data_IF_715425234576
#
_entry.id   IF_715425234576
#
_cell.length_a   1.000
_cell.length_b   1.000
_cell.length_c   1.000
_cell.angle_alpha   90.00
_cell.angle_beta   90.00
_cell.angle_gamma   90.00
#
_symmetry.space_group_name_H-M   'P 1'
#
loop_
_entity.id
_entity.type
_entity.pdbx_description
1 polymer ?
#
# COMPACT_ATOMS: atom_id res chain seq x y z
N UNK A 1 6.06 -12.13 -12.29
CA UNK A 1 4.91 -10.59 -12.40
C UNK A 1 5.55 -9.67 -10.87
N UNK A 2 5.93 -8.60 -11.51
CA UNK A 2 5.47 -7.45 -10.61
C UNK A 2 4.76 -6.71 -10.43
N UNK A 3 4.72 -6.45 -8.86
CA UNK A 3 3.41 -6.23 -8.00
C UNK A 3 3.97 -4.25 -7.38
N UNK A 4 2.74 -3.87 -7.23
CA UNK A 4 3.36 -2.37 -6.79
C UNK A 4 1.96 -2.58 -5.36
N UNK A 5 2.40 -1.83 -4.23
CA UNK A 5 1.40 -1.70 -2.83
C UNK A 5 1.22 -0.23 -2.83
N UNK A 6 0.06 -0.13 -2.16
CA UNK A 6 -0.17 1.31 -1.64
C UNK A 6 -1.07 0.97 -0.38
N UNK A 7 -0.13 1.57 0.99
CA UNK A 7 -0.86 1.55 2.24
C UNK A 7 -1.33 3.05 2.23
N UNK A 8 -2.25 3.16 2.28
CA UNK A 8 -3.03 5.00 1.91
C UNK A 8 -2.76 5.41 3.58
N UNK A 9 -2.66 6.66 3.65
CA UNK A 9 -3.09 7.80 4.49
C UNK A 9 -3.13 8.74 4.32
N UNK A 10 -4.24 9.80 5.30
CA UNK A 10 -4.66 10.95 4.54
C UNK A 10 -3.61 12.28 4.40
N UNK A 11 -2.19 11.90 4.76
CA UNK A 11 -0.99 12.90 4.98
C UNK A 11 -0.33 12.10 3.66
N UNK A 12 -0.16 10.85 4.42
CA UNK A 12 1.13 10.63 3.37
C UNK A 12 0.51 8.85 3.56
N UNK A 13 1.19 8.66 1.62
CA UNK A 13 0.76 7.08 1.38
C UNK A 13 1.73 6.25 1.07
N UNK A 14 2.40 4.71 2.14
CA UNK A 14 3.71 4.50 1.75
C UNK A 14 3.19 3.10 0.40
N UNK A 15 4.47 3.21 -0.16
CA UNK A 15 4.74 2.36 -1.81
C UNK A 15 5.88 1.40 -1.38
N UNK A 16 5.37 0.49 -1.80
CA UNK A 16 6.28 -0.84 -1.77
C UNK A 16 6.04 -1.61 -2.86
N UNK A 17 7.57 -2.38 -3.61
CA UNK A 17 7.37 -3.20 -4.69
C UNK A 17 7.51 -4.37 -4.38
N UNK A 18 6.89 -5.67 -4.97
CA UNK A 18 7.60 -6.74 -5.45
C UNK A 18 7.56 -7.24 -6.29
N UNK A 19 7.82 -9.00 -6.27
CA UNK A 19 8.26 -10.11 -7.45
C UNK A 19 8.08 -11.10 -7.18
N UNK A 20 7.10 -11.76 -7.88
CA UNK A 20 6.81 -13.21 -7.56
C UNK A 20 7.30 -13.84 -7.72
N UNK A 21 8.56 -14.05 -9.16
CA UNK A 21 9.30 -15.22 -9.36
C UNK A 21 10.62 -15.52 -7.90
N UNK A 22 10.76 -14.03 -7.62
CA UNK A 22 11.95 -14.40 -6.37
C UNK A 22 11.11 -14.35 -4.81
N UNK A 23 9.94 -14.17 -5.02
CA UNK A 23 8.79 -13.68 -4.07
C UNK A 23 9.35 -13.40 -2.61
N UNK A 24 9.71 -11.76 -3.28
CA UNK A 24 10.64 -10.95 -2.47
C UNK A 24 9.62 -9.50 -2.57
N UNK A 25 9.99 -8.85 -1.46
CA UNK A 25 9.29 -7.66 -1.27
C UNK A 25 10.13 -6.33 -0.84
N UNK A 26 10.23 -5.12 -1.48
CA UNK A 26 11.10 -3.87 -0.97
C UNK A 26 10.65 -2.75 -0.59
N UNK A 27 10.04 -1.82 1.22
CA UNK A 27 9.45 -0.57 0.76
C UNK A 27 9.93 0.21 -0.47
N UNK A 28 9.66 0.94 -1.24
CA UNK A 28 10.02 1.90 -1.88
C UNK A 28 10.21 3.63 -1.30
N UNK A 29 8.94 3.81 -1.42
CA UNK A 29 9.02 5.44 -0.78
C UNK A 29 7.96 5.45 -0.10
N UNK A 30 8.14 6.96 -0.05
CA UNK A 30 6.48 7.49 0.58
C UNK A 30 6.16 9.12 -0.14
N UNK A 31 4.95 8.93 -0.51
CA UNK A 31 4.21 9.79 -1.34
C UNK A 31 3.42 10.52 -0.45
N UNK A 32 3.55 11.89 -0.33
CA UNK A 32 3.18 12.54 0.53
C UNK A 32 2.36 13.50 0.23
N UNK A 33 1.37 13.66 0.28
CA UNK A 33 -0.52 14.57 0.16
C UNK A 33 0.05 15.72 0.30
N UNK A 34 -0.43 16.62 -0.03
CA UNK A 34 -1.03 18.18 0.21
C UNK A 34 -1.78 18.76 0.08
N UNK A 35 -2.10 19.52 1.32
CA UNK A 35 -3.76 19.81 1.94
C UNK A 35 -5.09 19.11 2.10
N UNK A 36 -4.92 17.67 2.29
CA UNK A 36 -4.86 16.36 2.35
C UNK A 36 -5.99 16.11 0.59
N UNK A 37 -5.15 16.62 0.04
CA UNK A 37 -5.37 16.22 -1.62
C UNK A 37 -4.28 15.44 -1.75
N UNK A 38 -4.68 13.80 -2.85
CA UNK A 38 -3.57 12.83 -3.07
C UNK A 38 -2.92 13.49 -4.17
N UNK A 39 -1.26 12.59 -4.23
CA UNK A 39 -0.72 13.24 -5.27
C UNK A 39 -0.60 12.53 -5.91
N UNK A 40 -1.39 12.49 -6.83
CA UNK A 40 -2.12 11.85 -8.28
C UNK A 40 -0.69 11.77 -9.52
N UNK A 41 0.16 12.52 -9.54
CA UNK A 41 1.41 12.94 -10.42
C UNK A 41 2.38 11.75 -9.83
N UNK A 42 2.46 11.97 -8.26
CA UNK A 42 3.57 11.20 -8.10
C UNK A 42 3.29 9.42 -8.03
N UNK A 43 2.02 9.45 -7.96
CA UNK A 43 1.01 7.68 -8.06
C UNK A 43 1.68 7.40 -9.66
N UNK A 44 1.14 8.30 -10.53
CA UNK A 44 1.30 7.72 -11.40
C UNK A 44 2.40 7.86 -12.06
N UNK A 45 3.60 8.52 -12.35
CA UNK A 45 4.72 8.36 -12.17
C UNK A 45 5.53 7.00 -11.48
N UNK A 46 5.16 6.81 -10.50
CA UNK A 46 5.28 5.18 -9.94
C UNK A 46 4.90 4.25 -10.73
N UNK A 47 3.54 4.19 -11.03
CA UNK A 47 3.50 3.24 -11.79
C UNK A 47 4.00 3.09 -13.22
N UNK A 48 4.17 4.35 -14.19
CA UNK A 48 4.33 4.47 -15.24
C UNK A 48 6.05 4.12 -15.26
N UNK A 49 6.62 4.05 -14.12
CA UNK A 49 8.06 3.89 -13.69
C UNK A 49 8.51 2.18 -13.24
N UNK A 50 7.58 1.62 -12.35
CA UNK A 50 7.50 0.58 -12.52
C UNK A 50 6.83 -0.91 -13.04
N UNK A 51 5.65 0.01 -13.87
CA UNK A 51 5.36 -1.24 -14.75
C UNK A 51 4.21 -2.37 -14.15
N UNK A 52 3.15 -2.26 -13.02
CA UNK A 52 3.40 -3.30 -12.11
C UNK A 52 2.13 -4.38 -13.05
N UNK A 53 2.16 -5.64 -12.75
CA UNK A 53 1.20 -6.22 -13.32
C UNK A 53 -0.35 -6.72 -12.14
N UNK A 54 -0.10 -6.42 -11.11
CA UNK A 54 -1.01 -6.25 -9.98
C UNK A 54 -0.73 -5.04 -9.17
N UNK A 55 -1.69 -3.84 -8.68
CA UNK A 55 -1.73 -3.23 -7.34
C UNK A 55 -2.47 -3.58 -6.39
N UNK A 56 -1.62 -3.73 -4.58
CA UNK A 56 -2.25 -3.82 -3.86
C UNK A 56 -2.47 -2.73 -3.16
N UNK A 57 -3.69 -3.04 -2.48
CA UNK A 57 -4.13 -1.95 -1.49
C UNK A 57 -4.39 -2.30 -0.23
N UNK A 58 -4.29 -1.78 0.69
CA UNK A 58 -4.68 -2.12 2.62
C UNK A 58 -5.95 -1.89 2.59
N UNK A 59 -6.49 -2.77 3.04
CA UNK A 59 -8.13 -2.59 3.09
C UNK A 59 -8.01 -2.04 4.95
N UNK A 60 -7.97 -1.26 5.38
CA UNK A 60 -8.06 -0.99 6.79
C UNK A 60 -9.21 -1.46 7.42
N UNK A 61 -9.34 -2.48 8.24
CA UNK A 61 -10.60 -3.22 9.07
C UNK A 61 -10.51 -2.52 10.05
N UNK A 62 -11.19 -3.01 11.08
CA UNK A 62 -11.21 -2.88 12.20
C UNK A 62 -10.73 -4.53 12.97
N UNK A 63 -10.31 -4.63 14.52
CA UNK A 63 -9.84 -6.15 14.58
C UNK A 63 -11.08 -6.98 14.48
N UNK A 64 -12.60 -6.91 14.44
CA UNK A 64 -13.60 -7.26 14.50
C UNK A 64 -13.78 -7.60 12.95
N UNK A 65 -13.25 -7.21 11.71
CA UNK A 65 -13.35 -7.28 10.43
C UNK A 65 -14.24 -6.28 9.61
N UNK A 66 -15.26 -5.16 10.83
CA UNK A 66 -15.46 -4.36 10.26
C UNK A 66 -15.01 -3.25 9.19
N UNK A 67 -15.49 -2.51 9.03
CA UNK A 67 -15.02 -1.45 8.39
C UNK A 67 -14.26 -0.38 9.23
N UNK A 68 -13.28 0.45 9.29
CA UNK A 68 -13.01 1.49 10.03
C UNK A 68 -13.08 2.42 9.14
N UNK A 69 -13.39 3.94 10.14
CA UNK A 69 -13.01 4.99 9.51
C UNK A 69 -12.32 5.49 8.65
N UNK A 70 -10.95 5.44 8.36
CA UNK A 70 -10.31 5.38 6.98
C UNK A 70 -10.84 4.84 5.62
N UNK A 71 -11.96 3.69 6.29
CA UNK A 71 -12.34 2.67 4.82
C UNK A 71 -12.57 3.43 3.82
N UNK A 72 -13.44 4.38 3.91
CA UNK A 72 -14.42 5.56 3.43
C UNK A 72 -13.35 5.77 2.05
N UNK A 73 -12.15 6.64 3.30
CA UNK A 73 -10.84 7.36 1.82
C UNK A 73 -10.28 6.24 1.19
N UNK A 74 -10.21 5.02 1.45
CA UNK A 74 -9.38 4.00 1.23
C UNK A 74 -10.74 4.03 0.05
N UNK A 75 -11.17 3.73 -0.04
CA UNK A 75 -12.64 2.98 -1.05
C UNK A 75 -12.05 4.08 -2.31
N UNK A 76 -12.35 5.60 -2.11
CA UNK A 76 -12.41 6.75 -3.08
C UNK A 76 -11.29 6.63 -3.76
N UNK A 77 -9.89 6.07 -2.43
CA UNK A 77 -8.73 6.04 -3.25
C UNK A 77 -8.31 4.79 -4.76
N UNK A 78 -9.05 4.04 -3.96
CA UNK A 78 -8.97 2.42 -4.47
C UNK A 78 -9.50 2.48 -6.03
N UNK A 79 -11.03 3.79 -6.40
CA UNK A 79 -11.62 3.37 -7.33
C UNK A 79 -10.88 4.05 -8.31
N UNK A 80 -10.59 5.35 -7.40
CA UNK A 80 -10.00 6.81 -8.76
C UNK A 80 -8.30 6.01 -9.33
N UNK A 81 -7.67 4.82 -8.47
CA UNK A 81 -6.93 4.16 -9.08
C UNK A 81 -6.75 3.29 -10.12
N UNK A 82 -8.05 2.89 -10.01
CA UNK A 82 -8.55 1.82 -11.29
C UNK A 82 -8.93 2.47 -12.58
N UNK A 83 -9.45 3.64 -11.95
CA UNK A 83 -9.95 4.60 -13.60
C UNK A 83 -8.45 5.41 -14.06
N UNK A 84 -7.68 5.01 -13.21
CA UNK A 84 -6.32 5.94 -13.73
C UNK A 84 -5.59 4.99 -14.66
N UNK A 85 -5.81 3.35 -14.37
CA UNK A 85 -4.67 2.65 -14.49
C UNK A 85 -5.57 1.31 -15.25
N UNK A 86 -5.22 0.52 -16.43
CA UNK A 86 -5.78 -0.81 -16.87
C UNK A 86 -5.30 -1.97 -15.82
N UNK A 87 -3.94 -1.90 -15.17
CA UNK A 87 -4.00 -2.90 -13.99
C UNK A 87 -4.58 -3.04 -13.26
N UNK A 88 -4.80 -4.55 -12.95
CA UNK A 88 -6.20 -5.31 -12.02
C UNK A 88 -5.46 -4.66 -10.33
N UNK A 89 -6.24 -4.13 -9.86
CA UNK A 89 -6.17 -3.52 -8.31
C UNK A 89 -6.89 -4.73 -7.01
N UNK A 90 -6.59 -4.77 -6.18
CA UNK A 90 -6.97 -5.55 -5.19
C UNK A 90 -6.40 -5.14 -3.67
N UNK A 91 -7.93 -5.54 -3.20
CA UNK A 91 -7.74 -4.89 -1.48
C UNK A 91 -6.65 -6.45 -0.93
N UNK A 92 -5.74 -5.74 0.14
CA UNK A 92 -5.09 -6.74 1.02
C UNK A 92 -5.57 -6.40 2.81
N UNK A 93 -6.29 -7.55 3.43
CA UNK A 93 -6.72 -7.17 5.03
C UNK A 93 -5.36 -6.65 5.39
N UNK A 94 -5.38 -5.21 6.00
CA UNK A 94 -4.12 -4.61 6.61
C UNK A 94 -4.13 -4.98 8.25
N UNK A 95 -5.42 -5.80 8.82
CA UNK A 95 -5.02 -5.95 10.22
C UNK A 95 -3.88 -6.44 10.93
N UNK A 96 -3.35 -6.53 12.12
CA UNK A 96 -1.93 -6.24 12.36
C UNK A 96 -0.88 -6.75 11.36
N UNK A 97 -0.83 -5.79 9.77
CA UNK A 97 -0.06 -6.05 9.25
C UNK A 97 0.97 -4.69 9.45
N UNK A 98 0.15 -3.31 9.95
CA UNK A 98 0.39 -2.02 10.31
C UNK A 98 1.34 -2.29 11.74
N UNK A 99 0.42 -2.96 12.28
CA UNK A 99 0.47 -2.77 13.94
C UNK A 99 2.34 -3.54 13.66
N UNK A 100 2.56 -4.85 13.33
CA UNK A 100 3.52 -5.62 13.46
C UNK A 100 4.91 -4.39 12.76
N UNK A 101 4.58 -4.14 11.57
CA UNK A 101 5.30 -2.53 11.00
C UNK A 101 5.89 -1.69 12.05
N UNK A 102 4.75 -1.17 12.04
CA UNK A 102 5.15 -0.28 13.63
C UNK A 102 6.27 -0.80 14.70
N UNK A 103 5.79 -1.75 15.03
CA UNK A 103 6.34 -2.60 16.27
C UNK A 103 7.77 -2.03 15.69
N UNK A 104 8.51 -3.14 14.51
CA UNK A 104 9.47 -3.42 14.37
C UNK A 104 10.72 -1.97 14.09
N UNK A 105 9.43 -0.77 13.35
CA UNK A 105 9.85 0.16 13.16
C UNK A 105 10.39 1.43 14.30
N UNK A 106 9.51 1.07 15.44
CA UNK A 106 9.62 1.74 16.37
C UNK A 106 11.31 1.16 16.90
N UNK A 107 11.45 0.11 17.03
CA UNK A 107 12.69 -0.70 17.51
C UNK A 107 13.66 0.06 16.94
N UNK A 108 13.46 0.03 15.41
CA UNK A 108 14.40 0.68 14.33
C UNK A 108 14.82 2.44 14.18
N UNK A 109 13.81 3.17 14.75
CA UNK A 109 13.72 4.45 14.95
C UNK A 109 13.60 5.07 13.58
N UNK A 110 13.03 4.54 12.78
CA UNK A 110 12.90 5.17 10.93
C UNK A 110 11.36 5.29 11.00
N UNK A 111 11.40 6.64 10.20
CA UNK A 111 10.28 7.25 9.62
C UNK A 111 9.81 6.25 8.56
N UNK A 112 10.02 5.24 7.98
CA UNK A 112 9.79 4.28 6.83
C UNK A 112 8.30 3.31 6.75
N UNK A 113 7.33 3.74 8.27
CA UNK A 113 5.96 2.55 8.74
C UNK A 113 5.24 2.71 7.58
N UNK A 114 4.83 3.70 6.85
CA UNK A 114 4.02 3.31 6.13
C UNK A 114 4.73 2.98 4.78
N UNK A 115 5.82 3.09 4.47
CA UNK A 115 6.60 2.00 3.01
C UNK A 115 6.47 0.68 3.28
N UNK A 116 6.99 0.35 5.45
CA UNK A 116 7.35 -0.98 5.82
C UNK A 116 6.20 -1.47 5.69
N UNK A 117 5.19 -1.03 5.90
CA UNK A 117 3.23 -1.61 5.72
C UNK A 117 2.88 -2.19 4.35
N UNK A 118 3.26 -0.97 3.75
CA UNK A 118 3.21 -1.48 2.31
C UNK A 118 4.04 -2.62 1.62
N UNK A 119 5.04 -2.93 2.14
CA UNK A 119 6.23 -3.94 2.06
C UNK A 119 5.32 -5.36 2.89
N UNK A 120 4.60 -5.27 3.88
CA UNK A 120 4.04 -6.63 4.40
C UNK A 120 2.70 -6.66 3.84
N UNK A 121 1.84 -6.10 2.82
CA UNK A 121 1.09 -5.96 2.26
C UNK A 121 1.46 -7.33 0.93
N UNK A 122 2.85 -6.96 0.60
CA UNK A 122 2.88 -7.68 -0.56
C UNK A 122 3.67 -9.27 -0.13
N UNK A 123 3.89 -8.88 1.27
CA UNK A 123 4.09 -10.51 1.93
C UNK A 123 2.81 -11.44 1.88
N UNK A 124 2.25 -11.00 2.43
CA UNK A 124 1.10 -11.06 3.03
C UNK A 124 0.13 -11.78 1.71
N UNK A 125 0.32 -10.98 0.87
CA UNK A 125 -0.02 -11.62 -0.60
C UNK A 125 0.35 -12.75 -1.34
N UNK A 126 1.61 -12.85 -1.13
CA UNK A 126 2.62 -13.70 -1.82
C UNK A 126 2.52 -14.95 -0.86
N UNK A 127 1.71 -15.45 0.71
CA UNK A 127 1.83 -15.79 1.15
C UNK A 127 0.75 -16.86 0.76
N UNK A 128 -0.62 -15.94 0.44
CA UNK A 128 -1.46 -16.84 -0.10
C UNK A 128 -1.56 -17.00 -1.15
N UNK A 129 -0.77 -16.90 -2.35
CA UNK A 129 -0.62 -17.13 -3.31
C UNK A 129 0.52 -18.11 -3.70
#
# INVERSE_FOLDING_TARGET
MQILSFDFGIKKIGVAVGQTKTRTSSPLEIVFNKNNKINWNSIQSIIEEWRPELILVGKPLNMDGTDSDMMKEVDIFFKKLKKITNIPCEYVDERLTSFEARQNLIELKTDLVDAQAAKILIDNWLSEN
#
